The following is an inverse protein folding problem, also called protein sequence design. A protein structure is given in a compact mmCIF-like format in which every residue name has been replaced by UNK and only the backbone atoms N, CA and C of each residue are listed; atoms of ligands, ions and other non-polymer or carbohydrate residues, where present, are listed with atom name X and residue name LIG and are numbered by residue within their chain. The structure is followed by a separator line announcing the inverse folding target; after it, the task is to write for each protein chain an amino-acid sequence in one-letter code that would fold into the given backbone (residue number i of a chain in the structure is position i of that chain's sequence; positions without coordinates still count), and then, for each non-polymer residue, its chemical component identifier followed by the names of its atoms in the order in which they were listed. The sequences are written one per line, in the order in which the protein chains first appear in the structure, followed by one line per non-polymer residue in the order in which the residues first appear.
data_IF_033366250591
#
_entry.id   IF_033366250591
#
_cell.length_a   1.000
_cell.length_b   1.000
_cell.length_c   1.000
_cell.angle_alpha   90.00
_cell.angle_beta   90.00
_cell.angle_gamma   90.00
#
_symmetry.space_group_name_H-M   'P 1'
#
loop_
_entity.id
_entity.type
_entity.pdbx_description
1 polymer ?
#
# COMPACT_ATOMS: atom_id res chain seq x y z
N UNK A 1 -32.27 -44.39 -10.93
CA UNK A 1 -31.25 -44.05 -10.06
C UNK A 1 -30.99 -42.32 -10.42
N UNK A 2 -31.72 -41.53 -9.25
CA UNK A 2 -31.27 -40.25 -9.09
C UNK A 2 -29.97 -39.64 -8.43
N UNK A 3 -29.28 -38.98 -9.36
CA UNK A 3 -27.80 -38.50 -9.42
C UNK A 3 -28.06 -37.41 -8.32
N UNK A 4 -27.62 -37.42 -7.02
CA UNK A 4 -28.17 -36.28 -5.88
C UNK A 4 -26.85 -35.35 -6.67
N UNK A 5 -27.15 -33.93 -6.56
CA UNK A 5 -26.32 -32.80 -7.41
C UNK A 5 -25.43 -32.86 -5.68
N UNK A 6 -24.19 -32.35 -6.06
CA UNK A 6 -23.01 -32.41 -5.30
C UNK A 6 -23.39 -30.94 -4.35
N UNK A 7 -23.14 -30.94 -3.26
CA UNK A 7 -23.61 -30.00 -2.66
C UNK A 7 -22.64 -28.52 -3.29
N UNK A 8 -23.38 -27.54 -3.25
CA UNK A 8 -22.58 -26.29 -4.12
C UNK A 8 -21.77 -25.87 -2.78
N UNK A 9 -20.40 -25.49 -2.63
CA UNK A 9 -19.19 -25.09 -1.89
C UNK A 9 -19.31 -23.94 -1.33
N UNK A 10 -19.52 -23.47 -0.44
CA UNK A 10 -19.18 -21.71 -0.01
C UNK A 10 -17.77 -20.95 -1.06
N UNK A 11 -18.28 -19.98 -1.69
CA UNK A 11 -16.76 -19.20 -2.55
C UNK A 11 -16.51 -18.03 -1.25
N UNK A 12 -15.53 -18.30 -0.68
CA UNK A 12 -14.66 -16.82 -0.69
C UNK A 12 -14.23 -15.89 -1.62
N UNK A 13 -14.55 -14.84 -0.93
CA UNK A 13 -14.02 -14.01 -2.45
C UNK A 13 -13.38 -12.54 -1.93
N UNK A 14 -12.28 -11.79 -2.11
CA UNK A 14 -11.15 -11.32 -1.88
C UNK A 14 -11.88 -9.80 -1.87
N UNK A 15 -12.37 -8.55 -1.39
CA UNK A 15 -13.03 -7.47 -1.48
C UNK A 15 -11.79 -6.42 -0.95
N UNK A 16 -11.78 -5.46 -1.57
CA UNK A 16 -10.84 -4.23 -1.55
C UNK A 16 -11.46 -3.24 -2.00
N UNK A 17 -11.45 -2.42 -0.90
CA UNK A 17 -11.84 -0.65 -0.88
C UNK A 17 -11.00 0.33 -0.60
N UNK A 18 -11.30 0.93 -1.82
CA UNK A 18 -10.27 2.03 -1.23
C UNK A 18 -10.32 3.21 -0.57
N UNK A 19 -9.41 3.44 0.46
CA UNK A 19 -9.53 4.62 1.33
C UNK A 19 -9.04 6.09 1.23
N UNK A 20 -10.20 6.91 1.07
CA UNK A 20 -10.15 8.52 0.52
C UNK A 20 -8.74 8.77 1.59
N UNK A 21 -7.59 9.46 0.86
CA UNK A 21 -6.84 10.06 1.61
C UNK A 21 -6.68 11.81 1.29
N UNK A 22 -6.24 12.65 1.76
CA UNK A 22 -5.78 13.71 1.91
C UNK A 22 -4.33 14.01 2.16
N UNK A 23 -3.70 14.96 2.15
CA UNK A 23 -2.60 15.53 2.56
C UNK A 23 -2.12 15.41 3.95
N UNK A 24 -3.81 15.85 5.07
CA UNK A 24 -3.60 15.11 6.67
C UNK A 24 -3.30 14.39 6.62
N UNK A 25 -3.43 13.32 5.99
CA UNK A 25 -3.06 11.48 6.10
C UNK A 25 -1.68 11.62 5.84
N UNK A 26 -1.16 12.05 4.96
CA UNK A 26 0.41 11.93 4.57
C UNK A 26 1.31 12.71 5.13
N UNK A 27 2.72 11.91 5.71
CA UNK A 27 4.23 12.71 5.98
C UNK A 27 5.01 11.88 5.55
N UNK A 28 6.39 12.67 4.88
CA UNK A 28 7.49 12.24 4.44
C UNK A 28 8.90 12.83 5.27
N UNK A 29 9.82 11.77 5.63
CA UNK A 29 10.51 12.12 5.96
C UNK A 29 11.66 13.31 5.32
N UNK A 30 11.53 13.13 4.60
CA UNK A 30 12.92 14.17 3.56
C UNK A 30 11.94 14.47 2.13
N UNK A 31 11.11 15.23 2.00
CA UNK A 31 10.33 15.72 1.13
C UNK A 31 11.44 16.65 0.08
N UNK A 32 11.40 17.24 -1.50
CA UNK A 32 11.96 18.00 -2.26
C UNK A 32 11.44 19.33 -1.95
N UNK A 33 12.02 20.27 -1.47
CA UNK A 33 11.55 22.06 -1.14
C UNK A 33 11.62 22.25 -2.09
N UNK A 34 11.47 21.98 -3.93
CA UNK A 34 11.54 22.71 -5.14
C UNK A 34 10.53 21.52 -6.16
N UNK A 35 10.72 20.61 -6.15
CA UNK A 35 9.53 19.32 -7.28
C UNK A 35 8.96 18.95 -6.75
N UNK A 36 8.22 18.69 -6.38
CA UNK A 36 7.18 17.71 -5.91
C UNK A 36 7.01 18.05 -4.80
N UNK A 37 7.27 19.02 -3.87
CA UNK A 37 6.80 19.50 -2.61
C UNK A 37 5.93 19.47 -2.09
N UNK A 38 4.52 19.22 -2.51
CA UNK A 38 3.14 19.34 -2.34
C UNK A 38 3.10 17.78 -2.13
N UNK A 39 2.99 16.82 -1.24
CA UNK A 39 2.63 15.93 -0.53
C UNK A 39 1.19 15.31 -1.01
N UNK A 40 0.45 16.38 -1.13
CA UNK A 40 -1.52 15.98 -1.86
C UNK A 40 -1.07 15.52 -3.09
N UNK A 41 0.34 15.27 -4.14
CA UNK A 41 0.01 15.09 -5.17
C UNK A 41 -0.01 13.81 -5.39
N UNK A 42 0.35 12.81 -4.03
CA UNK A 42 -0.10 11.56 -4.39
C UNK A 42 -1.30 10.95 -4.20
N UNK A 43 -2.22 12.17 -3.98
CA UNK A 43 -3.77 11.55 -3.69
C UNK A 43 -4.68 12.68 -3.98
N UNK A 44 -4.24 13.09 -5.52
CA UNK A 44 -4.97 13.79 -5.93
C UNK A 44 -5.78 13.62 -7.11
N UNK A 45 -5.29 12.07 -7.34
CA UNK A 45 -6.11 11.70 -8.39
C UNK A 45 -5.51 12.23 -9.97
N UNK A 46 -4.19 13.09 -9.97
CA UNK A 46 -3.49 13.61 -11.59
C UNK A 46 -2.49 12.39 -11.75
N UNK A 47 -2.78 11.70 -12.45
CA UNK A 47 -1.69 10.94 -12.37
C UNK A 47 -0.39 11.63 -13.43
N UNK A 48 -0.56 12.73 -13.88
CA UNK A 48 0.64 13.51 -14.51
C UNK A 48 1.42 14.51 -14.16
N UNK A 49 0.82 14.93 -12.50
CA UNK A 49 1.96 15.63 -11.48
C UNK A 49 2.72 14.51 -10.47
N UNK A 50 3.62 15.04 -9.82
CA UNK A 50 4.12 13.96 -9.03
C UNK A 50 4.82 14.27 -7.67
N UNK A 51 4.90 13.60 -6.97
CA UNK A 51 5.49 13.97 -5.74
C UNK A 51 7.31 13.32 -5.96
N UNK A 52 8.07 14.21 -5.55
CA UNK A 52 9.38 13.90 -5.16
C UNK A 52 10.24 13.97 -3.75
N UNK A 53 10.88 13.10 -3.59
CA UNK A 53 11.31 13.15 -2.12
C UNK A 53 12.75 13.91 -2.42
N UNK A 54 13.75 14.42 -1.34
CA UNK A 54 14.88 15.46 -1.49
C UNK A 54 15.96 14.54 -2.66
N UNK A 55 16.19 15.18 -3.44
CA UNK A 55 17.31 15.03 -4.80
C UNK A 55 18.49 15.77 -4.48
N UNK A 56 18.43 17.15 -3.98
CA UNK A 56 19.59 17.97 -3.76
C UNK A 56 20.50 17.62 -2.65
N UNK A 57 19.71 17.22 -1.67
CA UNK A 57 20.14 16.55 0.16
C UNK A 57 19.86 15.59 0.43
N UNK A 58 19.78 14.25 -0.39
CA UNK A 58 18.94 13.29 -0.29
C UNK A 58 19.50 12.54 1.12
N UNK A 59 21.04 12.62 1.10
CA UNK A 59 21.36 11.89 2.85
C UNK A 59 21.68 10.41 2.36
N UNK A 60 21.68 9.62 3.97
CA UNK A 60 21.57 7.92 3.16
C UNK A 60 20.73 7.21 4.16
N UNK A 61 19.57 8.30 4.87
CA UNK A 61 18.48 7.28 5.49
C UNK A 61 17.66 7.48 4.43
N UNK A 62 17.25 6.06 4.32
CA UNK A 62 16.01 5.90 3.80
C UNK A 62 14.59 6.63 3.73
N UNK A 63 13.92 7.10 2.37
CA UNK A 63 12.82 8.10 2.34
C UNK A 63 11.99 7.37 2.77
N UNK A 64 10.87 7.98 3.09
CA UNK A 64 9.34 7.00 3.47
C UNK A 64 8.15 8.21 3.32
N UNK A 65 6.82 7.43 3.41
CA UNK A 65 5.82 8.06 2.99
C UNK A 65 5.08 6.94 4.51
N UNK A 66 4.78 7.92 5.59
CA UNK A 66 3.59 7.40 6.62
C UNK A 66 2.26 7.99 5.87
N UNK A 67 1.61 6.72 6.25
CA UNK A 67 -0.05 7.23 6.03
C UNK A 67 -0.78 6.82 7.24
N UNK A 68 -1.29 7.90 8.01
CA UNK A 68 -1.92 8.10 9.15
C UNK A 68 -3.87 7.45 8.55
N UNK A 69 -3.93 6.11 9.20
CA UNK A 69 -5.81 5.76 8.58
C UNK A 69 -6.56 5.97 9.27
N UNK A 70 -7.73 6.07 8.36
CA UNK A 70 -9.04 6.98 9.40
C UNK A 70 -9.31 6.04 10.50
N UNK A 71 -9.56 4.53 10.18
CA UNK A 71 -9.26 3.31 11.28
C UNK A 71 -8.43 2.68 11.08
N UNK A 72 -7.98 1.49 12.25
CA UNK A 72 -7.06 0.41 11.64
C UNK A 72 -6.93 -0.14 10.89
N UNK A 73 -5.93 -1.19 10.22
CA UNK A 73 -6.11 -1.73 9.46
C UNK A 73 -5.08 -3.30 9.58
N UNK A 74 -6.08 -4.41 9.36
CA UNK A 74 -5.40 -6.05 9.55
C UNK A 74 -4.89 -6.16 7.85
N UNK A 75 -5.89 -6.04 6.92
CA UNK A 75 -5.19 -6.27 5.27
C UNK A 75 -5.29 -5.10 4.81
N UNK A 76 -4.28 -5.59 3.75
CA UNK A 76 -4.50 -3.98 2.86
C UNK A 76 -3.54 -4.57 1.74
N UNK A 77 -3.46 -3.42 0.64
CA UNK A 77 -2.19 -3.48 -0.48
C UNK A 77 -2.40 -1.66 -0.71
N UNK A 78 -1.16 -1.58 -1.08
CA UNK A 78 -0.94 -0.48 -1.62
C UNK A 78 -0.80 -0.19 -3.19
N UNK A 79 -1.15 0.51 -3.99
CA UNK A 79 -0.57 0.55 -5.69
C UNK A 79 -0.05 1.97 -5.49
N UNK A 80 1.06 1.96 -5.70
CA UNK A 80 1.76 3.04 -6.75
C UNK A 80 1.70 3.49 -7.99
N UNK A 81 2.02 4.63 -8.51
CA UNK A 81 1.73 5.14 -10.03
C UNK A 81 3.36 5.75 -10.08
N UNK A 82 3.82 5.20 -11.07
CA UNK A 82 5.21 5.95 -11.13
C UNK A 82 5.31 7.51 -11.92
N UNK A 83 5.98 8.39 -11.70
CA UNK A 83 6.21 9.14 -12.44
C UNK A 83 6.36 9.17 -13.86
N UNK A 84 5.69 9.57 -14.95
CA UNK A 84 5.97 9.65 -16.03
C UNK A 84 7.16 9.23 -16.89
N UNK A 85 7.73 8.10 -17.67
CA UNK A 85 8.87 7.77 -17.75
C UNK A 85 10.26 7.95 -17.78
N UNK A 86 10.41 8.03 -16.68
CA UNK A 86 11.51 8.07 -15.27
C UNK A 86 11.46 6.85 -14.38
N UNK A 87 12.25 5.91 -15.20
CA UNK A 87 12.49 4.59 -13.88
C UNK A 87 13.77 4.94 -13.24
N UNK A 88 14.45 5.65 -13.22
CA UNK A 88 15.57 5.96 -12.50
C UNK A 88 15.23 6.69 -10.74
N UNK A 89 14.32 6.71 -10.54
CA UNK A 89 13.38 7.02 -9.32
C UNK A 89 12.34 6.56 -8.79
N UNK A 90 12.11 5.43 -9.09
CA UNK A 90 11.45 4.36 -8.96
C UNK A 90 11.37 3.87 -7.55
N UNK A 91 10.51 3.60 -6.40
CA UNK A 91 10.96 2.70 -5.40
C UNK A 91 11.18 1.10 -5.99
N UNK A 92 12.26 -0.22 -5.78
CA UNK A 92 12.55 -1.26 -5.83
C UNK A 92 12.61 -1.75 -5.05
N UNK A 93 13.22 -1.76 -4.19
CA UNK A 93 12.87 -2.59 -2.52
C UNK A 93 12.40 -1.87 -1.62
N UNK A 94 11.39 -2.21 -1.20
CA UNK A 94 10.18 -1.43 0.07
C UNK A 94 9.94 -2.21 1.27
N UNK A 95 10.22 -1.82 2.45
CA UNK A 95 9.70 -2.49 3.74
C UNK A 95 8.63 -1.50 3.86
N UNK A 96 7.83 -2.32 4.30
CA UNK A 96 6.34 -1.46 4.86
C UNK A 96 6.09 -1.84 6.60
N UNK A 97 6.21 -0.68 7.12
CA UNK A 97 5.83 -0.71 8.93
C UNK A 97 4.63 -0.21 9.26
N UNK A 98 4.55 -1.24 10.21
CA UNK A 98 2.86 -0.62 11.07
C UNK A 98 3.05 -0.28 12.09
N UNK A 99 2.27 0.92 12.87
CA UNK A 99 2.24 1.50 14.16
C UNK A 99 0.67 2.10 14.58
N UNK A 100 0.88 1.79 16.36
CA UNK A 100 -0.30 2.57 16.36
C UNK A 100 0.35 3.98 17.76
N UNK A 101 1.18 4.69 17.38
CA UNK A 101 1.94 5.39 18.16
C UNK A 101 2.70 6.78 17.88
N UNK A 102 2.81 5.74 16.25
CA UNK A 102 3.83 6.33 15.08
C UNK A 102 5.35 6.76 15.71
N UNK A 103 5.65 6.14 16.89
CA UNK A 103 7.11 6.68 17.13
C UNK A 103 7.53 4.68 17.16
N UNK A 104 6.50 3.75 17.68
CA UNK A 104 7.48 2.19 17.45
C UNK A 104 6.99 1.67 16.04
N UNK A 105 8.00 1.39 15.18
CA UNK A 105 7.38 1.04 14.31
C UNK A 105 8.06 -0.91 13.99
N UNK A 106 6.71 -1.77 13.52
CA UNK A 106 6.85 -3.28 13.35
C UNK A 106 6.89 -3.12 11.49
N UNK A 107 7.57 -4.14 11.16
CA UNK A 107 8.14 -4.63 10.12
C UNK A 107 6.06 -5.97 9.67
N UNK A 108 6.02 -5.22 8.85
CA UNK A 108 4.90 -6.35 8.08
C UNK A 108 5.17 -6.73 7.03
N UNK A 109 6.19 -6.57 6.00
CA UNK A 109 6.34 -6.82 4.93
C UNK A 109 7.83 -6.25 4.34
N UNK A 110 8.75 -6.82 3.26
CA UNK A 110 9.67 -6.38 2.70
C UNK A 110 9.14 -7.03 1.02
N UNK A 111 9.01 -6.19 0.00
CA UNK A 111 8.24 -5.85 -1.09
C UNK A 111 9.45 -5.39 -1.96
N UNK A 112 9.58 -6.15 -3.47
CA UNK A 112 10.03 -6.31 -4.52
C UNK A 112 8.62 -5.51 -5.77
N UNK A 113 9.64 -4.06 -6.07
CA UNK A 113 8.89 -3.85 -7.27
C UNK A 113 10.35 -3.69 -8.50
N UNK A 114 10.22 -4.44 -9.16
CA UNK A 114 11.25 -4.46 -10.77
C UNK A 114 10.92 -3.02 -11.40
N UNK A 115 10.21 -2.06 -11.38
CA UNK A 115 10.06 -1.13 -11.88
C UNK A 115 9.29 -1.73 -13.68
N UNK A 116 9.13 -2.73 -13.72
CA UNK A 116 9.07 -3.18 -15.19
C UNK A 116 7.48 -3.59 -15.31
N UNK A 117 6.55 -3.48 -14.24
CA UNK A 117 5.00 -3.54 -14.43
C UNK A 117 4.07 -2.93 -15.13
N UNK A 118 5.23 -1.76 -15.59
CA UNK A 118 3.51 -0.73 -17.00
C UNK A 118 3.57 0.51 -15.97
N UNK A 119 2.48 1.36 -15.71
CA UNK A 119 2.84 2.50 -15.29
C UNK A 119 2.74 2.37 -13.75
N UNK A 120 2.18 1.38 -13.28
CA UNK A 120 1.45 1.06 -11.60
C UNK A 120 2.38 -0.20 -11.06
N UNK A 121 2.34 -0.22 -9.59
CA UNK A 121 2.46 -1.33 -9.07
C UNK A 121 1.68 -1.26 -8.00
N UNK A 122 1.12 -2.56 -8.02
CA UNK A 122 0.09 -3.02 -6.43
C UNK A 122 0.70 -4.35 -5.64
N UNK A 123 0.99 -4.04 -4.84
CA UNK A 123 1.46 -4.83 -3.59
C UNK A 123 0.25 -6.35 -3.80
N UNK A 124 0.89 -7.54 -3.43
CA UNK A 124 -0.09 -8.57 -2.86
C UNK A 124 -1.30 -7.72 -1.54
N UNK A 125 -1.69 -8.81 -1.04
CA UNK A 125 -2.55 -8.25 0.34
C UNK A 125 -1.15 -8.58 1.09
N UNK A 126 -1.21 -7.53 2.14
CA UNK A 126 -0.20 -7.55 3.14
C UNK A 126 -1.23 -7.80 4.34
N UNK A 127 -0.76 -8.77 5.27
CA UNK A 127 -1.31 -8.85 6.26
C UNK A 127 -0.48 -8.64 7.72
N UNK A 128 -1.45 -8.10 8.56
CA UNK A 128 -0.36 -7.57 10.07
C UNK A 128 -0.60 -8.95 11.10
N UNK A 129 -0.96 -9.95 10.90
CA UNK A 129 -0.95 -10.89 11.89
C UNK A 129 -1.81 -10.74 12.75
N UNK A 130 -3.22 -10.15 12.48
CA UNK A 130 -4.42 -10.14 13.56
C UNK A 130 -3.97 -8.30 14.46
N UNK A 131 -2.91 -7.84 13.84
CA UNK A 131 -2.48 -6.68 14.99
C UNK A 131 -3.03 -5.10 13.81
N UNK A 132 -3.77 -5.05 14.64
CA UNK A 132 -4.57 -3.82 13.98
C UNK A 132 -3.46 -2.89 13.65
N UNK A 133 -2.94 -2.03 12.32
CA UNK A 133 -2.71 -0.77 13.30
C UNK A 133 -3.22 0.50 12.30
N UNK A 134 -3.17 1.57 12.95
CA UNK A 134 -3.53 3.07 12.48
C UNK A 134 -2.43 3.82 11.47
N UNK A 135 -1.07 3.45 11.61
CA UNK A 135 -0.20 4.16 10.54
C UNK A 135 0.51 3.20 9.84
N UNK A 136 0.79 3.44 8.72
CA UNK A 136 1.59 2.50 7.65
C UNK A 136 2.68 3.29 7.35
N UNK A 137 3.56 2.82 7.08
CA UNK A 137 4.71 3.48 6.94
C UNK A 137 5.21 2.29 5.11
N UNK A 138 5.39 3.03 4.10
CA UNK A 138 6.01 3.30 3.28
C UNK A 138 7.28 3.39 2.64
N UNK A 139 8.41 2.85 2.96
CA UNK A 139 9.52 2.84 3.30
C UNK A 139 10.66 2.43 1.79
N UNK A 140 11.45 3.44 1.04
CA UNK A 140 11.91 3.04 0.08
C UNK A 140 13.30 2.64 0.35
N UNK A 141 13.87 1.18 0.48
CA UNK A 141 15.08 0.74 0.99
C UNK A 141 16.19 1.35 -0.10
N UNK A 142 15.69 0.83 -1.45
CA UNK A 142 16.18 0.81 -2.45
C UNK A 142 15.58 1.57 -3.73
N UNK A 143 16.21 2.35 -5.00
CA UNK A 143 15.73 3.01 -5.81
C UNK A 143 16.38 2.28 -6.97
N UNK A 144 15.81 2.76 -8.21
CA UNK A 144 16.15 2.09 -9.55
C UNK A 144 17.03 2.63 -10.11
N UNK A 145 17.47 3.86 -9.69
CA UNK A 145 19.07 4.54 -10.20
C UNK A 145 20.27 4.42 -9.02
N UNK A 146 19.99 3.56 -7.82
CA UNK A 146 20.96 3.34 -6.99
C UNK A 146 20.71 4.33 -6.30
N UNK A 147 19.64 5.52 -6.00
CA UNK A 147 19.75 6.56 -5.29
C UNK A 147 18.82 6.53 -3.73
N UNK A 148 18.72 7.26 -3.14
CA UNK A 148 18.28 7.48 -1.51
C UNK A 148 16.68 8.00 -2.04
N UNK A 149 16.44 9.30 -3.13
CA UNK A 149 15.34 9.51 -3.06
C UNK A 149 14.74 8.74 -4.32
N UNK A 150 12.95 9.24 -4.46
CA UNK A 150 11.96 8.73 -5.32
C UNK A 150 10.95 9.70 -5.43
N UNK A 151 10.42 9.25 -6.74
CA UNK A 151 9.36 10.18 -7.04
C UNK A 151 7.98 8.89 -7.69
N UNK A 152 6.60 9.75 -7.05
CA UNK A 152 5.64 8.72 -7.58
C UNK A 152 4.78 10.04 -7.80
N UNK A 153 3.68 9.47 -9.05
CA UNK A 153 3.03 9.71 -9.58
C UNK A 153 1.58 9.87 -8.67
N UNK A 154 1.40 8.86 -7.71
CA UNK A 154 0.00 8.51 -6.67
C UNK A 154 0.32 7.79 -6.28
N UNK A 155 -0.67 7.22 -4.98
CA UNK A 155 -0.28 6.09 -4.09
C UNK A 155 -1.75 6.22 -3.60
N UNK A 156 -2.19 4.64 -3.89
CA UNK A 156 -3.58 4.51 -2.98
C UNK A 156 -3.39 3.14 -2.30
N UNK A 157 -4.50 3.16 -1.25
CA UNK A 157 -4.78 2.22 -0.18
C UNK A 157 -5.62 1.51 -0.60
N UNK A 158 -5.65 0.36 -0.32
CA UNK A 158 -6.61 -0.09 -0.41
C UNK A 158 -6.67 -1.24 0.57
N UNK A 159 -8.29 -1.19 1.38
CA UNK A 159 -8.80 -2.02 2.57
C UNK A 159 -8.99 -3.50 1.92
N UNK A 160 -8.73 -4.74 2.58
CA UNK A 160 -8.88 -5.95 1.68
C UNK A 160 -9.76 -6.80 3.01
N UNK A 161 -10.70 -7.15 2.44
CA UNK A 161 -11.97 -8.22 3.39
C UNK A 161 -12.41 -9.23 2.50
N UNK A 162 -12.82 -10.07 3.49
CA UNK A 162 -13.07 -11.33 2.65
C UNK A 162 -14.89 -11.46 2.22
N UNK A 163 -15.24 -11.37 1.61
CA UNK A 163 -16.99 -12.34 1.64
C UNK A 163 -17.41 -13.66 1.58
N UNK A 164 -18.15 -13.90 2.25
CA UNK A 164 -18.70 -15.58 1.87
C UNK A 164 -19.57 -15.63 1.16
N UNK A 165 -20.29 -16.09 -0.03
CA UNK A 165 -20.98 -16.22 -0.72
C UNK A 165 -21.35 -18.14 -0.46
N UNK A 166 -22.63 -18.13 0.62
CA UNK A 166 -22.84 -19.52 0.75
C UNK A 166 -24.51 -19.76 0.28
N UNK A 167 -24.48 -20.14 -1.37
CA UNK A 167 -26.17 -20.34 -1.47
C UNK A 167 -26.84 -21.19 -0.91
N UNK A 168 -26.21 -22.30 0.08
CA UNK A 168 -26.86 -23.24 0.47
C UNK A 168 -27.44 -23.11 2.44
N UNK A 169 -26.44 -22.06 3.06
CA UNK A 169 -26.54 -21.58 4.19
C UNK A 169 -25.67 -22.73 5.16
N UNK A 170 -24.72 -23.24 4.19
CA UNK A 170 -24.18 -24.20 5.08
C UNK A 170 -22.78 -23.69 6.11
N UNK A 171 -22.33 -22.39 5.45
CA UNK A 171 -21.48 -21.81 5.88
C UNK A 171 -22.06 -20.82 7.29
N UNK A 172 -21.58 -20.91 8.46
CA UNK A 172 -22.23 -20.15 9.95
C UNK A 172 -20.55 -19.92 10.28
N UNK A 173 -20.62 -18.71 10.74
CA UNK A 173 -19.43 -17.87 11.44
C UNK A 173 -19.17 -18.23 12.93
N UNK A 174 -20.20 -18.75 13.82
CA UNK A 174 -19.97 -19.50 15.06
C UNK A 174 -18.76 -20.82 14.92
N UNK A 175 -19.09 -21.78 13.90
CA UNK A 175 -18.50 -22.97 14.10
C UNK A 175 -17.08 -22.69 13.79
N UNK A 176 -16.42 -21.43 13.66
CA UNK A 176 -14.73 -21.14 14.21
C UNK A 176 -14.64 -20.88 15.22
N UNK A 177 -14.32 -22.05 15.82
CA UNK A 177 -13.41 -22.39 17.12
C UNK A 177 -11.82 -22.69 16.63
#
# INVERSE_FOLDING_TARGET
VRASALPVQPVVKEITDKILLSKDNLFCNKPDPDEGKYIEYLVDGNYTNFFHTDWHDAGTVPHYIDITLPSPVEQFKIQTYYRNGKYGQCPVEITVLGSNDGEQWNKIAEIEDDGKGGASYTTPTLGTEGQPYSYIRYRADETSGNAVYFALAELEFYTVRTEIYDPEGIYRPEDKE
#
